data_IF_120159487870
#
_entry.id   IF_120159487870
#
_cell.length_a   1.000
_cell.length_b   1.000
_cell.length_c   1.000
_cell.angle_alpha   90.00
_cell.angle_beta   90.00
_cell.angle_gamma   90.00
#
_symmetry.space_group_name_H-M   'P 1'
#
loop_
_entity.id
_entity.type
_entity.pdbx_description
1 polymer ?
#
# COMPACT_ATOMS: atom_id res chain seq x y z
N UNK A 1 18.87 19.07 6.55
CA UNK A 1 18.69 18.10 6.15
C UNK A 1 17.30 18.17 4.91
N UNK A 2 17.61 17.50 3.87
CA UNK A 2 16.86 18.00 2.47
C UNK A 2 15.74 16.91 2.59
N UNK A 3 14.45 17.45 1.83
CA UNK A 3 13.01 16.96 1.95
C UNK A 3 12.86 16.09 1.90
N UNK A 4 13.29 15.06 0.97
CA UNK A 4 13.31 13.63 0.70
C UNK A 4 13.52 12.44 2.03
N UNK A 5 15.04 12.96 3.02
CA UNK A 5 15.29 12.94 3.97
C UNK A 5 14.17 12.87 5.48
N UNK A 6 13.55 14.21 5.14
CA UNK A 6 12.76 14.75 6.23
C UNK A 6 10.72 13.68 5.72
N UNK A 7 11.12 13.54 4.86
CA UNK A 7 9.71 12.78 4.44
C UNK A 7 10.14 11.17 4.49
N UNK A 8 10.64 10.68 4.62
CA UNK A 8 11.13 9.21 4.93
C UNK A 8 11.56 9.18 6.30
N UNK A 9 12.00 10.00 7.25
CA UNK A 9 11.69 9.98 8.58
C UNK A 9 10.20 10.80 9.38
N UNK A 10 9.73 11.52 8.71
CA UNK A 10 8.49 12.07 9.38
C UNK A 10 7.43 10.99 9.13
N UNK A 11 7.13 10.30 7.78
CA UNK A 11 6.38 9.69 7.57
C UNK A 11 5.79 8.96 8.58
N UNK A 12 4.31 8.74 9.10
CA UNK A 12 3.55 7.79 9.85
C UNK A 12 2.33 6.81 9.10
N UNK A 13 2.15 5.50 9.88
CA UNK A 13 0.54 4.78 9.75
C UNK A 13 0.01 5.82 10.12
N UNK A 14 -1.41 6.04 9.33
CA UNK A 14 -2.49 6.80 9.86
C UNK A 14 -3.76 5.57 9.91
N UNK A 15 -4.60 5.74 10.73
CA UNK A 15 -5.00 4.60 11.33
C UNK A 15 -6.31 4.99 11.59
N UNK A 16 -7.11 6.86 10.99
CA UNK A 16 -8.18 7.35 11.53
C UNK A 16 -7.78 8.10 9.94
N UNK A 17 -9.30 8.09 9.00
CA UNK A 17 -8.93 8.68 7.35
C UNK A 17 -10.13 9.05 7.83
N UNK A 18 -10.16 10.79 6.82
CA UNK A 18 -11.28 11.38 6.45
C UNK A 18 -12.43 10.75 5.13
N UNK A 19 -13.34 11.16 5.02
CA UNK A 19 -13.87 10.66 3.82
C UNK A 19 -13.69 11.22 2.64
N UNK A 20 -12.82 12.60 2.91
CA UNK A 20 -12.28 13.32 1.63
C UNK A 20 -11.61 12.63 0.75
N UNK A 21 -11.91 12.42 -0.60
CA UNK A 21 -11.31 11.99 -2.09
C UNK A 21 -9.46 12.66 -1.68
N UNK A 22 -8.87 11.82 -2.16
CA UNK A 22 -7.50 12.23 -2.67
C UNK A 22 -7.75 13.13 -4.30
N UNK A 23 -7.07 14.15 -4.26
CA UNK A 23 -7.38 14.52 -5.40
C UNK A 23 -6.73 13.64 -7.07
N UNK A 24 -7.47 13.54 -8.12
CA UNK A 24 -6.68 12.89 -8.66
C UNK A 24 -5.58 12.98 -9.19
N UNK A 25 -4.83 14.42 -9.64
CA UNK A 25 -3.37 15.11 -9.62
C UNK A 25 -2.14 14.55 -8.39
N UNK A 26 -2.56 14.33 -7.24
CA UNK A 26 -1.77 13.62 -6.29
C UNK A 26 -2.08 12.11 -6.12
N UNK A 27 -2.65 11.54 -6.48
CA UNK A 27 -3.04 10.39 -6.64
C UNK A 27 -2.31 9.73 -7.91
N UNK A 28 -2.44 10.15 -9.28
CA UNK A 28 -1.63 9.86 -9.96
C UNK A 28 -0.22 9.88 -9.74
N UNK A 29 0.40 11.06 -9.33
CA UNK A 29 1.76 11.07 -8.96
C UNK A 29 2.61 10.15 -8.19
N UNK A 30 1.41 9.61 -7.05
CA UNK A 30 1.54 8.56 -6.19
C UNK A 30 2.24 7.54 -6.83
N UNK A 31 1.08 7.23 -7.75
CA UNK A 31 0.90 5.92 -8.38
C UNK A 31 2.13 5.79 -9.33
N UNK A 32 2.44 6.88 -10.05
CA UNK A 32 3.64 7.08 -10.92
C UNK A 32 4.99 6.98 -10.37
N UNK A 33 5.09 7.60 -8.55
CA UNK A 33 6.52 7.07 -8.05
C UNK A 33 6.60 5.72 -7.44
N UNK A 34 5.40 5.22 -7.61
CA UNK A 34 5.52 3.33 -7.18
C UNK A 34 5.73 2.81 -8.41
N UNK A 35 5.44 2.88 -9.59
CA UNK A 35 6.18 2.34 -10.70
C UNK A 35 7.64 2.63 -10.86
N UNK A 36 8.60 3.76 -10.00
CA UNK A 36 9.67 3.68 -10.11
C UNK A 36 10.55 3.15 -9.31
N UNK A 37 10.10 2.46 -8.52
CA UNK A 37 10.58 1.32 -7.20
C UNK A 37 11.68 0.31 -7.83
N UNK A 38 13.03 0.40 -7.36
CA UNK A 38 13.58 -0.52 -7.96
C UNK A 38 13.57 -1.97 -8.49
N UNK A 39 13.59 -2.82 -9.16
CA UNK A 39 13.12 -4.31 -9.46
C UNK A 39 14.32 -5.45 -9.54
N UNK A 40 14.50 -6.24 -9.30
CA UNK A 40 15.38 -7.51 -9.52
C UNK A 40 15.44 -7.18 -11.28
N UNK A 41 16.34 -6.84 -11.72
CA UNK A 41 17.44 -7.00 -13.21
C UNK A 41 16.22 -5.81 -14.12
N UNK A 42 15.73 -5.07 -12.98
CA UNK A 42 15.06 -4.20 -13.94
C UNK A 42 13.51 -5.04 -14.81
N UNK A 43 13.44 -5.85 -13.95
CA UNK A 43 12.14 -6.74 -14.78
C UNK A 43 10.67 -6.38 -14.48
N UNK A 44 10.45 -5.39 -13.32
CA UNK A 44 9.19 -4.58 -13.36
C UNK A 44 7.58 -5.74 -12.97
N UNK A 45 8.39 -6.32 -11.92
CA UNK A 45 7.16 -7.57 -11.56
C UNK A 45 6.36 -7.40 -10.69
N UNK A 46 6.00 -6.21 -10.03
CA UNK A 46 5.04 -5.43 -9.64
C UNK A 46 4.28 -4.40 -10.43
N UNK A 47 2.55 -5.00 -9.96
CA UNK A 47 1.30 -3.80 -10.55
C UNK A 47 0.67 -2.97 -9.69
N UNK A 48 0.05 -2.32 -10.02
CA UNK A 48 -0.96 -1.51 -9.12
C UNK A 48 -1.89 -1.64 -9.63
N UNK A 49 -2.93 -1.98 -8.57
CA UNK A 49 -4.74 -1.46 -8.74
C UNK A 49 -4.70 -1.07 -7.78
N UNK A 50 -5.10 1.01 -8.65
CA UNK A 50 -5.80 1.71 -7.72
C UNK A 50 -7.21 1.64 -7.94
N UNK A 51 -7.86 1.62 -6.25
CA UNK A 51 -9.14 0.89 -5.73
C UNK A 51 -9.94 2.88 -5.52
N UNK A 52 -10.60 3.50 -6.23
CA UNK A 52 -10.82 4.85 -5.63
C UNK A 52 -12.48 5.03 -6.01
N UNK A 53 -13.07 3.39 -6.38
CA UNK A 53 -14.52 2.75 -6.22
C UNK A 53 -14.33 2.71 -4.98
N UNK A 54 -16.10 3.44 -3.95
CA UNK A 54 -16.17 3.19 -3.10
C UNK A 54 -17.05 1.60 -2.93
N UNK A 55 -17.89 1.38 -3.76
CA UNK A 55 -18.67 -0.15 -3.27
C UNK A 55 -17.41 -1.37 -3.85
N UNK A 56 -16.33 -1.15 -4.32
CA UNK A 56 -15.20 -2.50 -4.54
C UNK A 56 -13.99 -1.71 -3.56
N UNK A 57 -13.82 -0.78 -3.42
CA UNK A 57 -13.14 -1.07 -1.94
C UNK A 57 -14.10 -1.34 -0.57
N UNK A 58 -14.75 -1.14 -0.24
CA UNK A 58 -16.08 -1.64 1.12
C UNK A 58 -16.05 -3.17 0.96
N UNK A 59 -16.43 -3.91 -0.44
CA UNK A 59 -15.76 -5.16 -0.43
C UNK A 59 -14.83 -5.94 -0.80
N UNK A 60 -13.48 -5.00 -0.36
CA UNK A 60 -12.30 -5.61 -0.33
C UNK A 60 -11.58 -5.55 0.89
N UNK A 61 -12.55 -4.44 1.90
CA UNK A 61 -12.29 -4.07 3.07
C UNK A 61 -13.25 -5.40 4.01
N UNK A 62 -14.24 -5.84 3.65
CA UNK A 62 -14.94 -6.92 4.09
C UNK A 62 -14.60 -8.29 3.51
N UNK A 63 -13.75 -8.86 2.84
CA UNK A 63 -13.08 -9.66 2.75
C UNK A 63 -11.51 -9.67 3.40
N UNK A 64 -10.79 -8.54 3.49
CA UNK A 64 -9.81 -8.14 4.34
C UNK A 64 -10.07 -8.69 5.98
N UNK A 65 -11.39 -7.62 6.56
CA UNK A 65 -11.56 -8.02 7.72
C UNK A 65 -12.15 -9.31 8.21
N UNK A 66 -12.66 -10.56 7.23
CA UNK A 66 -12.90 -11.80 7.32
C UNK A 66 -11.80 -12.94 7.47
N UNK A 67 -10.76 -12.37 6.53
CA UNK A 67 -9.41 -13.10 6.39
C UNK A 67 -8.67 -12.73 7.51
N UNK A 68 -8.70 -11.87 7.78
CA UNK A 68 -8.00 -11.65 9.68
C UNK A 68 -9.10 -11.58 11.09
N UNK A 69 -10.25 -12.56 10.89
CA UNK A 69 -10.73 -12.90 11.88
C UNK A 69 -11.48 -11.81 12.58
N UNK A 70 -11.39 -10.16 12.07
CA UNK A 70 -12.19 -9.19 13.06
C UNK A 70 -13.76 -8.82 13.19
N UNK A 71 -13.65 -8.87 13.93
CA UNK A 71 -15.28 -8.52 14.47
C UNK A 71 -16.27 -7.48 12.80
N UNK A 72 -18.01 -7.85 12.91
CA UNK A 72 -18.25 -7.72 12.19
C UNK A 72 -18.33 -5.89 12.51
N UNK A 73 -18.14 -5.04 11.27
CA UNK A 73 -18.41 -3.37 11.31
C UNK A 73 -16.82 -2.83 11.20
N UNK A 74 -16.10 -3.51 11.81
CA UNK A 74 -14.18 -3.46 11.76
C UNK A 74 -14.22 -2.87 10.36
N UNK A 75 -13.72 -1.85 9.84
CA UNK A 75 -12.54 -1.42 8.28
C UNK A 75 -11.39 -1.51 8.57
N UNK A 76 -10.64 -2.79 7.86
CA UNK A 76 -9.33 -2.57 8.20
C UNK A 76 -8.13 -1.35 7.48
N UNK A 77 -9.28 -0.98 6.90
CA UNK A 77 -8.43 0.37 5.65
C UNK A 77 -8.64 1.73 6.54
N UNK A 78 -9.59 1.45 7.85
CA UNK A 78 -9.60 2.85 8.65
C UNK A 78 -10.18 3.86 7.98
N UNK A 79 -11.07 3.71 7.29
CA UNK A 79 -11.94 4.46 6.60
C UNK A 79 -11.01 5.05 5.44
N UNK A 80 -10.45 4.84 4.58
CA UNK A 80 -9.21 5.33 4.03
C UNK A 80 -10.29 5.32 2.01
N UNK A 81 -10.07 6.70 1.70
CA UNK A 81 -11.24 6.59 0.83
C UNK A 81 -10.77 5.71 -0.57
N UNK A 82 -9.30 5.65 -0.79
CA UNK A 82 -8.53 4.95 -1.73
C UNK A 82 -7.40 4.20 -1.43
N UNK A 83 -7.68 3.03 -2.51
CA UNK A 83 -6.26 1.88 -1.84
C UNK A 83 -5.97 1.40 -3.09
N UNK A 84 -4.45 1.55 -2.93
CA UNK A 84 -3.49 0.89 -4.24
C UNK A 84 -3.00 -0.37 -3.49
N UNK A 85 -3.80 -1.33 -4.55
CA UNK A 85 -3.15 -2.85 -3.93
C UNK A 85 -1.81 -3.21 -4.92
N UNK A 86 -0.73 -4.07 -4.25
CA UNK A 86 -0.13 -4.29 -4.59
C UNK A 86 0.47 -5.38 -5.11
N UNK A 87 0.13 -6.04 -5.94
CA UNK A 87 0.74 -7.13 -6.35
C UNK A 87 2.16 -7.74 -7.14
N UNK A 88 2.82 -8.48 -7.50
CA UNK A 88 4.01 -9.40 -8.38
C UNK A 88 3.49 -10.52 -8.64
N UNK A 89 4.35 -10.60 -10.09
CA UNK A 89 4.35 -11.58 -10.68
C UNK A 89 5.42 -13.06 -9.81
N UNK A 90 5.13 -13.61 -9.74
CA UNK A 90 6.11 -14.60 -8.94
C UNK A 90 6.71 -15.56 -9.75
N UNK A 91 6.90 -15.27 -11.25
CA UNK A 91 7.86 -15.89 -12.41
C UNK A 91 8.87 -15.15 -11.44
N UNK A 92 8.86 -13.92 -11.01
CA UNK A 92 10.75 -13.53 -10.71
C UNK A 92 10.95 -13.52 -9.06
N UNK A 93 11.87 -14.31 -9.47
CA UNK A 93 12.50 -14.63 -7.56
C UNK A 93 12.60 -13.65 -6.85
N UNK A 94 12.45 -11.89 -6.84
CA UNK A 94 12.79 -10.82 -6.32
C UNK A 94 11.19 -10.45 -5.83
N UNK A 95 10.18 -10.80 -6.65
CA UNK A 95 8.81 -10.28 -6.71
C UNK A 95 8.45 -10.34 -5.35
N UNK A 96 8.62 -10.84 -4.25
CA UNK A 96 8.44 -9.99 -3.00
C UNK A 96 9.12 -8.50 -2.09
N UNK A 97 10.16 -8.50 -2.59
CA UNK A 97 10.88 -7.50 -2.39
C UNK A 97 10.61 -6.38 -2.93
N UNK A 98 10.49 -6.74 -4.49
CA UNK A 98 9.85 -5.69 -5.49
C UNK A 98 8.82 -5.02 -5.14
N UNK A 99 7.94 -6.05 -4.87
CA UNK A 99 6.14 -5.30 -4.27
C UNK A 99 6.71 -4.55 -3.15
N UNK A 100 7.78 -4.83 -2.33
CA UNK A 100 7.29 -4.07 -1.05
C UNK A 100 8.30 -2.85 -1.59
N UNK A 101 9.34 -2.15 -2.17
CA UNK A 101 9.75 -1.41 -2.31
C UNK A 101 9.00 -0.48 -3.30
N UNK A 102 8.31 -0.95 -3.83
CA UNK A 102 6.99 -0.46 -4.49
C UNK A 102 5.79 0.44 -3.78
N UNK A 103 5.66 -0.73 -2.43
CA UNK A 103 4.71 0.05 -1.10
C UNK A 103 5.49 1.00 -0.79
N UNK A 104 6.73 0.93 -0.64
CA UNK A 104 7.77 2.19 0.05
C UNK A 104 7.43 3.33 -0.66
N UNK A 105 7.80 3.55 -1.87
CA UNK A 105 7.59 4.51 -2.56
C UNK A 105 6.54 5.17 -2.81
N UNK A 106 5.10 4.26 -2.71
CA UNK A 106 3.96 4.84 -2.57
C UNK A 106 3.46 5.87 -1.35
N UNK A 107 4.28 4.83 -0.11
CA UNK A 107 4.01 5.54 1.01
C UNK A 107 4.36 6.95 1.49
N UNK A 108 6.05 6.87 0.56
CA UNK A 108 6.76 8.11 0.83
C UNK A 108 6.10 9.16 -0.29
N UNK A 109 5.99 8.50 -1.23
CA UNK A 109 5.04 9.31 -2.29
C UNK A 109 4.21 10.71 -1.94
N UNK A 110 2.99 9.33 -1.07
CA UNK A 110 2.01 10.24 -0.29
C UNK A 110 2.29 11.01 0.77
N UNK A 111 3.59 10.64 1.44
CA UNK A 111 3.68 11.66 2.68
C UNK A 111 4.37 12.93 1.89
N UNK A 112 5.35 13.07 0.61
CA UNK A 112 5.63 14.12 0.59
C UNK A 112 4.84 15.11 -0.24
N UNK A 113 3.46 14.47 -0.77
CA UNK A 113 2.56 15.47 -1.07
C UNK A 113 1.22 15.61 -0.12
N UNK A 114 1.54 15.40 1.04
CA UNK A 114 0.99 15.50 2.31
C UNK A 114 -0.70 15.03 2.59
N UNK A 115 -0.52 13.77 1.84
CA UNK A 115 -1.11 12.49 1.59
C UNK A 115 -1.13 11.92 2.69
N UNK A 116 -1.43 11.45 3.87
CA UNK A 116 -1.24 10.25 4.47
C UNK A 116 -1.66 8.73 4.23
N UNK A 117 -1.01 7.34 4.24
CA UNK A 117 -1.12 6.48 4.32
C UNK A 117 -0.91 5.32 5.22
N UNK A 118 -0.69 4.50 5.17
CA UNK A 118 -0.73 2.53 6.12
C UNK A 118 -1.05 1.50 5.08
N UNK A 119 0.09 0.55 5.37
CA UNK A 119 0.41 -0.68 4.83
C UNK A 119 -0.68 -1.69 5.44
N UNK A 120 -1.97 -2.07 4.52
CA UNK A 120 -2.48 -3.10 5.49
C UNK A 120 -1.86 -4.31 4.86
N UNK A 121 -2.08 -5.35 5.39
CA UNK A 121 -1.55 -7.26 4.91
C UNK A 121 -2.64 -7.72 4.16
N UNK A 122 -3.07 -8.89 4.06
CA UNK A 122 -3.59 -10.38 3.28
C UNK A 122 -4.05 -10.14 1.98
N UNK A 123 -3.40 -9.05 1.34
CA UNK A 123 -3.67 -9.22 -0.36
C UNK A 123 -3.35 -10.65 -0.76
N UNK A 124 -2.22 -10.79 0.24
CA UNK A 124 -2.13 -12.82 -0.55
C UNK A 124 -3.11 -13.17 -0.57
N UNK A 125 -3.53 -13.37 0.54
CA UNK A 125 -4.95 -14.35 0.91
C UNK A 125 -6.02 -13.98 -0.01
N UNK A 126 -6.52 -12.44 -0.26
CA UNK A 126 -7.48 -12.21 -0.53
C UNK A 126 -6.96 -12.50 -2.23
N UNK A 127 -5.60 -12.44 -2.99
CA UNK A 127 -6.05 -12.44 -4.43
C UNK A 127 -5.45 -13.77 -4.35
N UNK A 128 -5.58 -15.13 -3.60
CA UNK A 128 -5.31 -15.91 -3.93
C UNK A 128 -6.89 -16.58 -3.79
N UNK A 129 -7.96 -16.05 -3.14
CA UNK A 129 -8.95 -16.08 -2.91
C UNK A 129 -9.77 -16.28 -4.61
N UNK A 130 -10.95 -17.09 -4.76
CA UNK A 130 -12.36 -16.83 -5.69
C UNK A 130 -12.60 -15.17 -5.84
N UNK A 131 -12.36 -14.48 -4.82
CA UNK A 131 -12.76 -13.23 -5.13
C UNK A 131 -11.81 -12.27 -5.66
N UNK A 132 -10.84 -12.37 -5.35
CA UNK A 132 -9.40 -11.62 -5.70
C UNK A 132 -9.08 -11.99 -7.22
N UNK A 133 -9.26 -13.31 -7.26
CA UNK A 133 -9.18 -13.61 -8.71
C UNK A 133 -10.45 -13.43 -9.68
N UNK A 134 -11.74 -13.42 -9.28
CA UNK A 134 -12.32 -12.54 -10.26
C UNK A 134 -11.96 -10.72 -10.42
N UNK A 135 -11.19 -10.32 -9.70
CA UNK A 135 -10.75 -8.57 -9.92
C UNK A 135 -9.57 -8.84 -10.68
N UNK A 136 -8.71 -9.77 -11.17
CA UNK A 136 -7.68 -9.99 -11.84
C UNK A 136 -8.89 -10.14 -13.12
N UNK A 137 -9.39 -11.27 -13.38
CA UNK A 137 -10.19 -11.46 -14.64
C UNK A 137 -11.17 -9.95 -14.93
N UNK A 138 -11.69 -9.68 -14.35
CA UNK A 138 -12.71 -8.08 -15.09
C UNK A 138 -11.73 -7.34 -14.99
N UNK A 139 -10.82 -6.90 -14.68
CA UNK A 139 -9.27 -6.19 -15.48
C UNK A 139 -8.51 -6.59 -16.44
N UNK A 140 -8.81 -7.63 -16.76
CA UNK A 140 -8.00 -8.73 -18.02
C UNK A 140 -6.63 -9.00 -17.19
N UNK A 141 -5.87 -8.93 -16.35
CA UNK A 141 -5.19 -9.15 -15.77
C UNK A 141 -4.19 -10.74 -16.13
N UNK A 142 -3.76 -11.02 -17.10
CA UNK A 142 -2.86 -12.28 -17.01
C UNK A 142 -1.56 -12.20 -16.48
N UNK A 143 -1.10 -13.57 -15.60
CA UNK A 143 -0.43 -13.87 -14.93
C UNK A 143 -0.41 -14.52 -13.37
N UNK A 144 0.22 -14.91 -12.87
CA UNK A 144 0.61 -15.52 -11.60
C UNK A 144 1.14 -14.77 -10.45
N UNK A 145 0.21 -13.77 -10.13
CA UNK A 145 0.40 -13.08 -8.92
C UNK A 145 0.30 -12.88 -7.70
N UNK A 146 0.83 -12.68 -7.11
CA UNK A 146 0.77 -12.46 -5.34
C UNK A 146 0.83 -11.55 -5.19
N UNK A 147 -0.52 -10.96 -3.52
CA UNK A 147 -0.78 -9.87 -3.22
C UNK A 147 0.13 -9.32 -2.28
N UNK A 148 1.22 -8.72 -2.62
CA UNK A 148 1.80 -7.82 -1.38
C UNK A 148 1.22 -7.23 -0.69
N UNK A 149 0.50 -6.32 -0.89
CA UNK A 149 -0.18 -5.86 0.02
C UNK A 149 -1.27 -4.41 -0.17
N UNK A 150 -1.95 -3.41 0.56
CA UNK A 150 -2.57 -2.48 0.60
C UNK A 150 -2.11 -1.36 0.90
N UNK A 151 -1.40 -0.19 0.10
CA UNK A 151 -1.55 1.10 0.48
C UNK A 151 -2.64 2.11 0.64
N UNK A 152 -3.83 1.35 1.66
CA UNK A 152 -4.62 2.66 2.22
C UNK A 152 -4.00 4.28 2.18
N UNK A 153 -4.92 4.88 1.34
CA UNK A 153 -4.21 6.32 1.38
C UNK A 153 -5.71 7.48 1.36
N UNK A 154 -5.40 8.63 1.98
CA UNK A 154 -6.39 9.93 2.25
C UNK A 154 -5.59 10.33 3.41
N UNK A 155 -6.69 11.62 3.72
CA UNK A 155 -6.10 12.89 4.82
C UNK A 155 -6.71 12.55 6.21
N UNK A 156 -5.55 13.00 7.14
CA UNK A 156 -5.46 12.00 8.58
C UNK A 156 -6.79 12.82 9.00
N UNK A 157 -7.91 12.15 10.08
CA UNK A 157 -8.75 12.85 10.86
C UNK A 157 -8.26 13.37 12.39
N UNK A 158 -7.17 12.42 12.05
CA UNK A 158 -6.28 12.93 13.65
C UNK A 158 -4.98 13.52 13.58
N UNK A 159 -4.18 14.30 14.34
CA UNK A 159 -3.10 14.29 14.19
C UNK A 159 -2.21 12.87 14.41
N UNK A 160 -1.04 12.76 13.35
CA UNK A 160 -0.58 11.29 13.36
C UNK A 160 0.28 10.92 14.56
N UNK A 161 0.78 9.67 14.94
CA UNK A 161 1.45 9.63 16.12
C UNK A 161 2.68 10.13 16.05
N UNK A 162 3.74 10.10 17.08
CA UNK A 162 5.02 10.46 17.44
C UNK A 162 5.94 9.02 16.85
N UNK A 163 7.30 9.48 15.89
CA UNK A 163 7.80 8.50 15.74
C UNK A 163 8.51 7.44 16.97
N UNK A 164 8.35 6.27 17.42
CA UNK A 164 9.00 5.51 18.08
C UNK A 164 10.06 5.86 17.76
N UNK A 165 11.14 5.51 19.52
CA UNK A 165 12.40 6.05 19.53
C UNK A 165 13.13 5.07 18.43
N UNK A 166 14.41 4.69 17.94
CA UNK A 166 15.01 3.99 17.19
C UNK A 166 15.75 3.03 18.25
N UNK A 167 15.59 1.64 18.30
CA UNK A 167 16.87 0.66 19.06
C UNK A 167 18.00 1.07 18.69
N UNK A 168 18.75 0.87 19.76
CA UNK A 168 20.67 1.22 20.50
C UNK A 168 21.65 0.20 19.35
N UNK A 169 21.26 -0.44 19.04
CA UNK A 169 21.86 -2.09 18.17
C UNK A 169 20.74 -2.20 16.76
N UNK A 170 20.55 -1.37 15.82
CA UNK A 170 19.52 -0.94 14.52
C UNK A 170 21.20 -1.20 13.64
N UNK A 171 22.41 -0.54 13.79
CA UNK A 171 23.05 -0.63 12.99
C UNK A 171 24.72 -1.05 13.28
N UNK A 172 25.22 -1.75 12.75
CA UNK A 172 26.17 -2.21 13.25
C UNK A 172 27.55 -1.58 12.27
N UNK A 173 28.77 -1.15 12.80
CA UNK A 173 29.86 -1.16 11.76
C UNK A 173 30.89 -2.12 11.72
N UNK A 174 31.25 -2.55 10.26
CA UNK A 174 32.59 -3.22 10.52
C UNK A 174 33.05 -1.83 9.65
N UNK A 175 34.58 -1.95 10.70
CA UNK A 175 35.75 -0.66 9.95
C UNK A 175 37.57 -1.43 9.76
#
# INVERSE_FOLDING_TARGET
MNETLKVLESRRSCRNFKSEPVENEKLEAIIKAGTYAPTGMGKQSPIIIAVTNKKLRDKIAEENRKIGGWNEGFDPFYGAPAILIVLADKSMPTYKYDGSLVMGNLMNAAESLGVNSIWIHRAKEEFESDFGKKILKDLEIDGDYEGIGHCAIGYAAEPLPQAAERKNDYVYYVK
#
